data_IF_119612859301
#
_entry.id   IF_119612859301
#
_cell.length_a   1.000
_cell.length_b   1.000
_cell.length_c   1.000
_cell.angle_alpha   90.00
_cell.angle_beta   90.00
_cell.angle_gamma   90.00
#
_symmetry.space_group_name_H-M   'P 1'
#
loop_
_entity.id
_entity.type
_entity.pdbx_description
1 polymer ?
#
# COMPACT_ATOMS: atom_id res chain seq x y z
N UNK A 1 -11.65 3.02 -12.25
CA UNK A 1 -11.14 3.04 -13.14
C UNK A 1 -11.40 1.70 -14.25
N UNK A 2 -10.98 1.77 -15.29
CA UNK A 2 -10.99 0.95 -16.20
C UNK A 2 -9.40 -0.26 -16.14
N UNK A 3 -9.97 -1.58 -15.66
CA UNK A 3 -8.95 -2.06 -16.31
C UNK A 3 -8.41 -2.83 -17.06
N UNK A 4 -7.33 -2.74 -17.83
CA UNK A 4 -6.44 -3.60 -18.47
C UNK A 4 -5.89 -4.88 -17.95
N UNK A 5 -6.26 -5.83 -18.35
CA UNK A 5 -5.23 -7.06 -18.38
C UNK A 5 -4.84 -7.42 -19.16
N UNK A 6 -3.47 -7.99 -19.32
CA UNK A 6 -2.31 -8.53 -19.82
C UNK A 6 -1.38 -9.63 -19.41
N UNK A 7 -1.95 -10.79 -20.31
CA UNK A 7 -1.71 -12.20 -19.67
C UNK A 7 -0.14 -11.91 -20.01
N UNK A 8 0.63 -12.93 -19.69
CA UNK A 8 2.38 -13.26 -19.25
C UNK A 8 2.80 -14.26 -19.03
N UNK A 9 3.48 -14.67 -19.89
CA UNK A 9 3.88 -16.66 -20.23
C UNK A 9 5.63 -16.40 -19.31
N UNK A 10 6.11 -15.71 -19.13
CA UNK A 10 7.74 -15.33 -19.07
C UNK A 10 8.22 -14.70 -18.49
N UNK A 11 9.31 -14.74 -17.69
CA UNK A 11 9.89 -13.19 -17.01
C UNK A 11 10.20 -12.41 -18.01
N UNK A 12 10.57 -13.02 -18.72
CA UNK A 12 11.07 -11.59 -20.06
C UNK A 12 9.55 -11.66 -20.44
N UNK A 13 8.45 -12.05 -20.93
CA UNK A 13 7.69 -11.31 -21.32
C UNK A 13 7.28 -10.41 -20.78
N UNK A 14 6.95 -10.66 -19.14
CA UNK A 14 6.68 -9.65 -17.83
C UNK A 14 7.67 -8.23 -18.20
N UNK A 15 8.56 -8.67 -18.36
CA UNK A 15 9.50 -6.86 -18.27
C UNK A 15 9.63 -6.71 -19.75
N UNK A 16 9.61 -6.91 -20.92
CA UNK A 16 8.72 -6.68 -22.08
C UNK A 16 7.66 -6.04 -21.60
N UNK A 17 6.46 -6.10 -21.35
CA UNK A 17 5.23 -5.54 -21.18
C UNK A 17 4.96 -4.31 -20.17
N UNK A 18 5.85 -4.90 -19.38
CA UNK A 18 6.03 -3.26 -18.57
C UNK A 18 6.34 -2.21 -18.79
N UNK A 19 8.01 -2.93 -20.14
CA UNK A 19 8.12 -1.87 -20.47
C UNK A 19 7.44 -1.12 -21.72
N UNK A 20 6.50 -1.92 -21.82
CA UNK A 20 5.46 -1.44 -23.54
C UNK A 20 4.28 -0.33 -22.51
N UNK A 21 4.23 -0.70 -22.02
CA UNK A 21 2.45 -0.06 -21.00
C UNK A 21 3.37 1.18 -20.35
N UNK A 22 4.89 1.13 -19.57
CA UNK A 22 5.38 2.15 -19.25
C UNK A 22 5.49 3.20 -20.77
N UNK A 23 5.99 2.71 -21.78
CA UNK A 23 6.06 3.96 -23.07
C UNK A 23 4.52 4.15 -23.81
N UNK A 24 4.06 3.27 -23.24
CA UNK A 24 2.58 4.14 -23.77
C UNK A 24 1.47 5.30 -22.40
N UNK A 25 2.13 4.63 -21.09
CA UNK A 25 1.71 5.70 -20.25
C UNK A 25 2.60 7.29 -20.53
N UNK A 26 4.03 6.95 -21.03
CA UNK A 26 4.64 8.42 -21.52
C UNK A 26 4.95 9.32 -19.92
N UNK A 27 5.08 7.72 -18.92
CA UNK A 27 5.71 8.50 -17.44
C UNK A 27 6.78 7.49 -17.51
N UNK A 28 7.71 8.76 -16.26
CA UNK A 28 9.14 8.22 -15.55
C UNK A 28 8.71 6.73 -14.95
N UNK A 29 9.71 5.96 -14.90
CA UNK A 29 10.12 4.67 -14.31
C UNK A 29 9.74 5.01 -12.71
N UNK A 30 9.96 5.98 -11.90
CA UNK A 30 9.95 6.15 -10.57
C UNK A 30 8.45 6.56 -10.27
N UNK A 31 7.70 6.52 -10.79
CA UNK A 31 6.64 7.33 -10.99
C UNK A 31 5.28 6.08 -11.22
N UNK A 32 5.49 4.79 -11.32
CA UNK A 32 4.89 3.96 -11.30
C UNK A 32 5.23 3.16 -10.29
N UNK A 33 3.96 2.29 -9.99
CA UNK A 33 3.74 1.42 -8.80
C UNK A 33 3.31 0.08 -9.02
N UNK A 34 3.97 -1.28 -8.12
CA UNK A 34 3.34 -2.04 -8.87
C UNK A 34 3.21 -3.12 -7.36
N UNK A 35 2.55 -4.07 -7.08
CA UNK A 35 1.92 -5.00 -6.49
C UNK A 35 1.67 -5.92 -6.69
N UNK A 36 2.73 -7.20 -6.34
CA UNK A 36 2.60 -8.71 -6.54
C UNK A 36 1.21 -9.48 -5.70
N UNK A 37 0.40 -9.81 -6.13
CA UNK A 37 -0.60 -10.69 -5.65
C UNK A 37 -0.68 -12.10 -6.11
N UNK A 38 -0.59 -13.12 -4.78
CA UNK A 38 -0.43 -14.27 -5.06
C UNK A 38 -1.77 -15.33 -5.96
N UNK A 39 -2.90 -14.87 -5.87
CA UNK A 39 -4.82 -15.04 -6.04
C UNK A 39 -5.27 -14.16 -6.15
N UNK A 40 -5.68 -14.24 -7.47
CA UNK A 40 -6.81 -12.94 -8.11
C UNK A 40 -8.35 -12.91 -7.07
N UNK A 41 -8.11 -14.04 -6.06
CA UNK A 41 -9.04 -13.92 -5.24
C UNK A 41 -8.58 -12.72 -3.98
N UNK A 42 -7.61 -12.17 -3.75
CA UNK A 42 -6.86 -11.07 -3.00
C UNK A 42 -7.10 -9.69 -3.89
N UNK A 43 -8.31 -9.07 -3.07
CA UNK A 43 -8.57 -7.85 -3.98
C UNK A 43 -7.77 -6.64 -3.04
N UNK A 44 -7.20 -5.60 -3.93
CA UNK A 44 -6.53 -4.60 -3.34
C UNK A 44 -7.39 -3.90 -2.23
N UNK A 45 -7.72 -4.62 -1.12
CA UNK A 45 -8.36 -4.22 0.14
C UNK A 45 -7.35 -4.20 0.97
N UNK A 46 -7.31 -3.19 2.08
CA UNK A 46 -6.34 -3.06 3.32
C UNK A 46 -6.69 -4.11 4.46
N UNK A 47 -6.24 -4.40 5.12
CA UNK A 47 -5.89 -5.03 6.67
C UNK A 47 -7.49 -5.14 7.36
N UNK A 48 -7.85 -3.60 7.87
CA UNK A 48 -8.99 -3.40 8.16
C UNK A 48 -9.95 -4.00 7.52
N UNK A 49 -10.60 -4.16 5.93
CA UNK A 49 -11.82 -4.49 5.41
C UNK A 49 -11.87 -6.00 5.22
N UNK A 50 -10.60 -7.10 5.11
CA UNK A 50 -10.71 -8.06 5.02
C UNK A 50 -10.72 -9.12 6.40
N UNK A 51 -10.22 -8.50 7.37
CA UNK A 51 -10.22 -9.12 8.88
C UNK A 51 -11.67 -8.27 9.63
N UNK A 52 -12.36 -7.14 9.05
CA UNK A 52 -13.81 -6.94 9.10
C UNK A 52 -13.50 -6.27 10.63
N UNK A 53 -11.95 -5.69 11.19
CA UNK A 53 -11.90 -5.25 12.33
C UNK A 53 -11.64 -3.62 12.38
N UNK A 54 -12.30 -2.89 13.16
CA UNK A 54 -12.30 -1.58 13.55
C UNK A 54 -12.08 -1.37 14.96
N UNK A 55 -10.66 -1.85 15.18
CA UNK A 55 -10.48 -1.83 16.74
C UNK A 55 -9.27 -0.86 16.49
N UNK A 56 -9.67 0.09 17.40
CA UNK A 56 -9.37 1.34 18.07
C UNK A 56 -8.93 0.78 19.28
N UNK A 57 -9.88 -0.46 20.14
CA UNK A 57 -8.69 -0.95 21.09
C UNK A 57 -7.30 -1.83 20.84
N UNK A 58 -6.93 -1.83 19.61
CA UNK A 58 -5.77 -2.30 19.45
C UNK A 58 -4.70 -1.54 18.57
N UNK A 59 -5.22 -0.09 18.28
CA UNK A 59 -4.41 1.07 18.35
C UNK A 59 -3.65 1.12 19.61
N UNK A 60 -4.37 1.70 20.96
CA UNK A 60 -4.51 1.87 21.54
C UNK A 60 -3.64 0.86 23.08
N UNK A 61 -3.74 -0.49 22.41
CA UNK A 61 -3.24 -1.58 22.89
C UNK A 61 -1.91 -1.61 22.50
N UNK A 62 -1.34 -1.32 21.38
CA UNK A 62 -0.33 -1.44 20.60
C UNK A 62 0.85 -0.44 21.12
N UNK A 63 0.23 1.02 21.00
CA UNK A 63 0.73 2.03 21.91
C UNK A 63 1.28 1.86 23.20
N UNK A 64 0.20 1.42 24.43
CA UNK A 64 0.36 1.22 25.83
C UNK A 64 1.88 0.54 25.52
N UNK A 65 2.07 -0.96 24.54
CA UNK A 65 3.11 -2.18 24.62
C UNK A 65 4.55 -1.56 23.88
N UNK A 66 4.24 -1.09 22.70
CA UNK A 66 5.70 -1.00 21.53
C UNK A 66 6.48 -0.66 22.29
N UNK A 67 6.62 0.08 23.12
CA UNK A 67 7.70 1.00 23.63
C UNK A 67 8.82 0.19 24.92
N UNK A 68 8.39 -0.41 25.30
CA UNK A 68 8.60 -1.75 26.02
C UNK A 68 9.58 -2.80 25.18
N UNK A 69 9.09 -2.86 23.90
CA UNK A 69 9.73 -3.56 22.91
C UNK A 69 10.77 -2.94 21.75
N UNK A 70 10.91 -1.47 21.61
CA UNK A 70 11.45 -1.14 20.80
C UNK A 70 12.75 0.08 21.79
N UNK A 71 13.97 -0.15 21.12
CA UNK A 71 14.79 0.45 21.26
C UNK A 71 15.00 1.85 21.22
N UNK A 72 14.04 2.04 20.55
CA UNK A 72 13.83 3.42 19.14
C UNK A 72 12.25 3.65 19.96
N UNK A 73 12.19 5.51 20.17
CA UNK A 73 11.05 5.88 20.61
C UNK A 73 10.74 6.63 18.88
N UNK A 74 9.62 5.81 18.61
CA UNK A 74 9.18 5.64 17.24
C UNK A 74 8.13 7.53 17.55
N UNK A 75 7.94 8.21 17.21
CA UNK A 75 7.51 9.90 18.01
C UNK A 75 6.73 10.47 16.11
N UNK A 76 7.23 9.48 14.87
CA UNK A 76 6.37 9.83 13.80
C UNK A 76 5.12 9.19 13.72
N UNK A 77 3.54 9.73 13.65
CA UNK A 77 2.87 8.60 13.68
C UNK A 77 2.23 8.18 12.38
N UNK A 78 2.85 8.33 11.44
CA UNK A 78 2.63 7.46 10.03
C UNK A 78 4.22 6.10 10.18
N UNK A 79 4.76 6.55 11.02
CA UNK A 79 6.03 5.52 10.79
C UNK A 79 5.04 4.67 12.16
N UNK A 80 4.36 5.04 13.34
CA UNK A 80 4.38 3.92 14.22
C UNK A 80 2.79 3.03 13.43
N UNK A 81 2.19 4.34 12.55
CA UNK A 81 1.09 3.27 11.86
C UNK A 81 1.37 2.30 10.69
N UNK A 82 2.56 2.87 10.03
CA UNK A 82 3.52 1.55 9.27
C UNK A 82 4.05 0.05 10.00
N UNK A 83 4.64 0.46 10.91
CA UNK A 83 5.09 -0.39 12.15
C UNK A 83 3.95 -1.28 12.70
N UNK A 84 2.78 -0.86 13.01
CA UNK A 84 1.83 -1.62 13.32
C UNK A 84 1.24 -2.93 12.47
N UNK A 85 1.35 -2.19 11.14
CA UNK A 85 1.11 -3.62 9.95
C UNK A 85 1.90 -4.08 9.79
N UNK A 86 3.41 -3.86 10.01
CA UNK A 86 5.06 -4.57 9.94
C UNK A 86 4.50 -5.48 10.90
N UNK A 87 4.01 -5.49 12.48
CA UNK A 87 3.62 -6.42 13.43
C UNK A 87 1.92 -7.16 13.33
N UNK A 88 1.84 -7.18 12.19
CA UNK A 88 0.67 -7.49 11.35
C UNK A 88 -1.01 -6.82 11.97
N UNK A 89 -1.03 -5.83 12.89
CA UNK A 89 -2.06 -5.04 12.75
C UNK A 89 -3.01 -4.64 11.35
N UNK A 90 -4.16 -5.25 11.94
CA UNK A 90 -5.22 -4.50 10.81
C UNK A 90 -5.30 -3.26 10.41
N UNK A 91 -4.01 -2.33 9.48
CA UNK A 91 -4.38 -1.30 8.84
C UNK A 91 -5.38 -0.85 7.86
N UNK A 92 -5.15 -0.05 7.46
CA UNK A 92 -5.23 1.50 6.42
C UNK A 92 -4.67 1.40 4.86
N UNK A 93 -3.27 0.56 5.46
CA UNK A 93 -2.40 0.59 4.50
C UNK A 93 -1.98 -0.75 3.27
N UNK A 94 -1.80 0.06 2.10
CA UNK A 94 -1.54 -1.43 1.13
C UNK A 94 -0.64 -0.62 0.51
N UNK A 95 0.79 -1.97 0.65
CA UNK A 95 2.05 -2.27 0.49
C UNK A 95 1.80 -1.83 -1.04
N UNK A 96 3.01 -1.00 -1.72
CA UNK A 96 3.29 -0.99 -2.81
C UNK A 96 4.94 -1.15 -2.86
N UNK A 97 5.24 -1.77 -4.41
CA UNK A 97 6.74 -1.37 -4.68
C UNK A 97 6.96 -0.53 -5.75
N UNK A 98 7.80 0.05 -6.06
CA UNK A 98 8.64 0.53 -7.19
C UNK A 98 9.10 -0.53 -7.88
N UNK A 99 9.31 -1.23 -7.70
CA UNK A 99 9.99 -2.23 -8.41
C UNK A 99 9.29 -3.54 -8.78
N UNK A 100 9.06 -3.52 -10.57
CA UNK A 100 8.22 -4.37 -11.01
C UNK A 100 8.72 -6.05 -10.63
N UNK A 101 10.09 -6.31 -10.81
CA UNK A 101 10.41 -7.68 -9.97
C UNK A 101 10.00 -8.17 -8.47
N UNK A 102 10.39 -7.11 -8.20
CA UNK A 102 10.23 -7.10 -6.73
C UNK A 102 8.48 -7.31 -6.33
N UNK A 103 7.51 -7.02 -7.47
CA UNK A 103 6.28 -7.51 -7.51
C UNK A 103 5.90 -8.96 -7.91
N UNK A 104 6.70 -9.41 -9.01
CA UNK A 104 6.44 -10.54 -9.49
C UNK A 104 7.17 -11.73 -8.26
N UNK A 105 7.94 -11.27 -7.57
CA UNK A 105 8.32 -12.16 -6.27
C UNK A 105 7.69 -12.51 -5.70
N UNK A 106 6.64 -11.58 -5.21
CA UNK A 106 5.98 -11.47 -4.34
C UNK A 106 4.49 -12.09 -4.77
N UNK A 107 4.03 -12.02 -6.27
CA UNK A 107 3.16 -12.64 -6.82
C UNK A 107 3.52 -14.49 -6.59
N UNK A 108 4.82 -14.92 -6.98
CA UNK A 108 5.30 -16.13 -7.24
C UNK A 108 5.66 -16.94 -5.97
N UNK A 109 5.89 -16.06 -5.28
CA UNK A 109 6.38 -16.85 -3.62
C UNK A 109 5.32 -17.57 -2.67
N UNK A 110 4.33 -17.27 -2.87
CA UNK A 110 3.40 -18.06 -1.83
C UNK A 110 3.38 -19.26 -2.94
N UNK A 111 2.88 -20.48 -1.96
CA UNK A 111 2.65 -21.82 -2.18
C UNK A 111 1.09 -21.30 -2.75
N UNK A 112 0.90 -22.04 -3.77
CA UNK A 112 -0.53 -21.76 -4.66
C UNK A 112 -1.73 -22.50 -3.77
N UNK A 113 -2.16 -22.05 -2.92
CA UNK A 113 -3.39 -22.25 -1.84
C UNK A 113 -4.84 -22.47 -2.37
N UNK A 114 -4.85 -22.34 -4.16
CA UNK A 114 -6.16 -22.15 -4.67
C UNK A 114 -6.16 -22.88 -5.45
N UNK A 115 -4.98 -24.28 -6.17
CA UNK A 115 -5.22 -25.10 -6.95
C UNK A 115 -4.26 -24.34 -8.35
N UNK A 116 -4.67 -24.79 -9.14
CA UNK A 116 -3.95 -24.71 -11.09
C UNK A 116 -4.34 -23.78 -11.42
N UNK A 117 -6.58 -23.67 -10.85
CA UNK A 117 -7.03 -22.42 -11.58
C UNK A 117 -6.90 -20.96 -11.08
N UNK A 118 -6.13 -21.41 -9.87
CA UNK A 118 -5.54 -19.81 -9.39
C UNK A 118 -4.66 -18.76 -10.27
N UNK A 119 -5.10 -17.63 -10.70
CA UNK A 119 -4.08 -17.09 -11.40
C UNK A 119 -2.84 -15.66 -10.37
N UNK A 120 -2.03 -15.66 -10.84
CA UNK A 120 -1.25 -14.72 -9.73
C UNK A 120 -0.84 -13.16 -10.87
N UNK A 121 -1.00 -12.49 -9.96
CA UNK A 121 -1.27 -11.34 -10.40
C UNK A 121 -0.18 -10.20 -9.94
N UNK A 122 0.17 -8.94 -10.65
CA UNK A 122 1.10 -7.86 -10.53
C UNK A 122 0.53 -7.04 -10.89
N UNK A 123 -0.26 -5.52 -10.09
CA UNK A 123 -0.81 -4.78 -10.49
C UNK A 123 0.09 -3.82 -10.70
N UNK A 124 -0.31 -2.80 -11.70
CA UNK A 124 0.42 -1.58 -11.71
C UNK A 124 -0.88 -0.27 -12.11
N UNK A 125 0.45 0.86 -11.05
CA UNK A 125 -0.68 1.84 -10.82
C UNK A 125 0.51 3.34 -11.90
N UNK A 126 -0.62 4.30 -11.91
CA UNK A 126 -0.07 5.81 -11.42
C UNK A 126 -0.09 6.24 -10.39
N UNK A 127 0.02 6.21 -9.11
CA UNK A 127 0.02 7.27 -7.79
C UNK A 127 -0.72 8.54 -8.21
N UNK A 128 0.50 9.22 -9.27
CA UNK A 128 -0.17 10.61 -9.53
C UNK A 128 -1.08 10.74 -9.95
N UNK A 129 -1.71 9.60 -10.80
CA UNK A 129 -3.43 9.67 -11.43
C UNK A 129 -4.15 9.17 -9.91
N UNK A 130 -3.86 8.44 -9.54
CA UNK A 130 -5.12 8.26 -8.16
C UNK A 130 -5.18 9.53 -7.92
N UNK A 131 -3.83 9.85 -6.82
CA UNK A 131 -3.96 11.64 -6.19
C UNK A 131 -4.68 12.27 -6.78
N UNK A 132 -4.58 12.48 -8.18
CA UNK A 132 -5.27 13.60 -9.37
C UNK A 132 -6.61 13.57 -9.20
N UNK A 133 -7.33 12.25 -9.36
CA UNK A 133 -8.62 12.02 -9.22
C UNK A 133 -9.21 12.39 -7.89
N UNK A 134 -8.84 11.88 -6.78
CA UNK A 134 -8.82 11.89 -5.46
C UNK A 134 -8.92 13.31 -4.78
N UNK A 135 -7.67 14.43 -4.82
CA UNK A 135 -7.12 15.69 -4.31
C UNK A 135 -7.52 16.65 -5.22
N UNK A 136 -7.14 16.41 -6.68
CA UNK A 136 -6.79 17.24 -7.47
C UNK A 136 -5.74 17.78 -7.56
N UNK A 137 -4.31 16.87 -7.33
CA UNK A 137 -3.17 17.17 -7.12
C UNK A 137 -2.36 15.94 -7.68
N UNK A 138 -1.69 15.71 -8.60
CA UNK A 138 -1.09 14.83 -8.59
C UNK A 138 0.05 14.26 -7.69
N UNK A 139 0.59 15.17 -7.04
CA UNK A 139 2.27 15.09 -6.45
C UNK A 139 1.69 13.59 -5.41
N UNK A 140 2.46 12.95 -4.86
CA UNK A 140 2.64 12.15 -3.76
C UNK A 140 3.58 12.30 -2.66
N UNK A 141 2.63 12.31 -1.23
CA UNK A 141 2.70 13.23 -0.41
C UNK A 141 3.67 12.62 0.70
N UNK A 142 5.21 13.13 0.95
CA UNK A 142 6.01 12.90 1.87
C UNK A 142 4.94 13.37 3.31
N UNK A 143 4.31 12.34 4.03
CA UNK A 143 3.23 12.39 4.99
C UNK A 143 3.89 12.84 6.10
N UNK A 144 5.03 12.68 6.43
CA UNK A 144 5.66 12.87 7.88
C UNK A 144 6.47 14.77 7.76
N UNK A 145 5.97 15.29 6.42
CA UNK A 145 6.26 16.53 6.60
C UNK A 145 5.26 17.69 7.14
N UNK A 146 4.03 17.48 7.28
CA UNK A 146 3.12 17.97 7.54
C UNK A 146 1.96 17.09 8.23
N UNK A 147 1.22 18.06 8.99
CA UNK A 147 -0.69 17.18 9.36
C UNK A 147 -1.19 16.68 8.38
N UNK A 148 -1.03 17.30 7.27
CA UNK A 148 -2.36 17.61 6.05
C UNK A 148 -3.53 16.31 6.03
N UNK A 149 -2.64 15.09 5.80
CA UNK A 149 -3.16 14.00 5.94
C UNK A 149 -3.21 13.78 7.23
N UNK A 150 -3.61 13.90 8.58
CA UNK A 150 -3.68 13.16 9.36
C UNK A 150 -5.34 12.86 9.99
N UNK A 151 -6.13 12.88 8.89
CA UNK A 151 -7.37 12.58 9.08
C UNK A 151 -7.73 11.13 8.18
N UNK A 152 -6.41 10.37 7.82
CA UNK A 152 -6.57 8.84 7.46
C UNK A 152 -5.22 8.43 8.32
N UNK A 153 -4.96 8.67 9.28
CA UNK A 153 -4.22 7.96 10.57
C UNK A 153 -6.05 7.68 11.61
N UNK A 154 -5.74 6.64 12.18
CA UNK A 154 -6.55 6.60 13.39
C UNK A 154 -6.68 7.53 14.41
N UNK A 155 -7.64 8.22 14.85
CA UNK A 155 -7.31 9.25 15.90
C UNK A 155 -6.83 8.87 17.04
N UNK A 156 -6.14 8.14 17.99
CA UNK A 156 -5.34 8.13 18.56
C UNK A 156 -3.59 8.30 18.19
N UNK A 157 -3.83 8.10 16.95
CA UNK A 157 -2.01 8.89 15.80
C UNK A 157 -2.59 9.87 15.38
N UNK A 158 -3.56 10.73 15.66
CA UNK A 158 -4.06 12.00 14.79
C UNK A 158 -4.64 13.08 15.75
N UNK A 159 -5.30 14.20 15.53
CA UNK A 159 -5.33 15.42 16.31
C UNK A 159 -6.63 15.20 16.98
N UNK A 160 -7.09 13.83 17.14
CA UNK A 160 -8.10 13.32 18.21
C UNK A 160 -9.30 12.80 16.86
N UNK A 161 -10.46 12.94 17.68
CA UNK A 161 -11.97 12.36 16.32
C UNK A 161 -11.64 13.15 15.30
N UNK A 162 -12.25 12.48 13.94
CA UNK A 162 -12.43 13.52 12.75
C UNK A 162 -12.67 12.07 11.74
N UNK A 163 -13.37 12.70 10.76
CA UNK A 163 -14.14 11.92 9.66
C UNK A 163 -13.06 11.67 8.38
N UNK A 164 -13.14 10.45 8.46
CA UNK A 164 -12.07 9.67 7.13
C UNK A 164 -12.53 10.31 6.04
N UNK A 165 -11.45 10.56 5.21
CA UNK A 165 -11.87 10.66 3.63
C UNK A 165 -12.54 9.32 3.04
N UNK A 166 -12.90 9.51 1.84
CA UNK A 166 -13.64 8.25 1.43
C UNK A 166 -12.78 7.43 0.24
N UNK A 167 -11.99 8.24 -0.33
CA UNK A 167 -11.28 7.42 -1.20
C UNK A 167 -9.78 7.25 -0.75
N UNK A 168 -8.94 6.18 -1.26
CA UNK A 168 -7.66 5.74 -1.04
C UNK A 168 -6.58 6.98 -1.66
N UNK A 169 -5.51 7.50 -1.08
CA UNK A 169 -4.57 8.20 -1.05
C UNK A 169 -3.10 7.86 -1.00
N UNK A 170 -2.61 7.86 -2.61
CA UNK A 170 -1.22 7.26 -2.67
C UNK A 170 -0.09 8.36 -1.84
N UNK A 171 0.56 7.66 -1.03
CA UNK A 171 1.51 8.66 -0.11
C UNK A 171 2.89 7.70 0.22
N UNK A 172 4.00 8.85 0.67
CA UNK A 172 5.61 8.26 1.00
C UNK A 172 5.46 8.30 2.80
N UNK A 173 5.32 7.56 3.38
CA UNK A 173 6.37 7.45 4.83
C UNK A 173 7.33 7.33 5.12
N UNK A 174 8.14 7.93 6.07
CA UNK A 174 9.46 8.26 5.49
C UNK A 174 9.95 6.69 6.02
N UNK A 175 11.20 6.23 5.54
CA UNK A 175 11.49 4.86 5.57
C UNK A 175 12.50 4.87 7.07
N UNK A 176 12.54 4.58 8.06
CA UNK A 176 13.31 4.31 9.27
C UNK A 176 13.48 2.58 9.40
N UNK A 177 12.62 1.97 8.58
CA UNK A 177 12.69 0.18 8.53
C UNK A 177 13.77 -0.07 7.57
N UNK A 178 14.68 -0.91 7.57
CA UNK A 178 15.85 -1.48 6.71
C UNK A 178 15.14 -2.10 5.52
N UNK A 179 13.73 -3.32 6.16
CA UNK A 179 13.01 -3.84 5.45
C UNK A 179 12.17 -2.88 3.82
N UNK A 180 11.86 -2.05 4.21
CA UNK A 180 11.07 -1.18 3.48
C UNK A 180 11.83 -0.68 2.49
N UNK A 181 12.83 -0.24 2.69
CA UNK A 181 14.12 0.45 2.21
C UNK A 181 14.21 -0.73 1.21
N UNK A 182 14.58 -2.22 1.61
CA UNK A 182 15.24 -2.78 0.85
C UNK A 182 14.12 -3.51 -0.15
N UNK A 183 13.08 -3.08 -0.23
CA UNK A 183 12.04 -3.21 -0.69
C UNK A 183 11.39 -2.15 -2.14
N UNK A 184 11.91 -0.95 -1.88
CA UNK A 184 11.55 0.35 -2.76
C UNK A 184 10.27 0.55 -2.16
N UNK A 185 9.69 0.74 -0.87
CA UNK A 185 8.27 0.58 -0.36
C UNK A 185 7.70 1.53 -0.55
N UNK A 186 6.31 1.59 -1.39
CA UNK A 186 5.32 3.20 -1.10
C UNK A 186 4.18 2.77 -0.53
N UNK A 187 3.14 3.37 -0.06
CA UNK A 187 2.18 3.12 0.21
C UNK A 187 0.65 3.55 -0.33
N UNK A 188 -0.50 2.88 -0.25
CA UNK A 188 -1.88 4.04 -0.60
C UNK A 188 -2.53 4.13 0.82
N UNK A 189 -2.87 4.82 1.61
CA UNK A 189 -3.90 4.40 2.49
C UNK A 189 -4.97 4.89 2.51
N UNK A 190 -6.19 3.74 2.68
CA UNK A 190 -7.67 3.54 2.21
C UNK A 190 -8.25 4.88 3.54
N UNK A 191 -9.17 5.46 2.79
CA UNK A 191 -10.97 5.93 3.59
C UNK A 191 -11.05 5.23 4.03
N UNK A 192 -12.74 5.56 4.39
CA UNK A 192 -13.72 5.05 4.96
C UNK A 192 -14.45 4.04 3.64
N UNK A 193 -14.29 4.19 2.63
CA UNK A 193 -14.69 3.07 1.52
C UNK A 193 -14.07 1.75 1.80
N UNK A 194 -14.77 0.47 1.65
CA UNK A 194 -14.30 -0.74 1.59
C UNK A 194 -13.82 -1.50 0.48
N UNK A 195 -14.36 -0.21 -0.84
CA UNK A 195 -14.25 -0.63 -2.15
C UNK A 195 -12.54 -1.30 -2.57
N UNK A 196 -12.27 -2.09 -3.56
CA UNK A 196 -10.98 -2.26 -3.82
C UNK A 196 -10.74 -1.14 -4.77
N UNK A 197 -9.02 -0.97 -4.47
CA UNK A 197 -8.59 -0.04 -5.56
C UNK A 197 -9.10 0.48 -6.75
N UNK A 198 -8.84 -1.46 -7.25
CA UNK A 198 -8.96 -1.59 -8.73
C UNK A 198 -10.39 -1.20 -9.53
#
# INVERSE_FOLDING_TARGET
MKIREIKVSSVSSYVNQVHKVRAQWDIHASDIWYRGTASQRYKLQPGTVWRGVKNHNLVQDFLLHYEAYSDKSIQEPWSLYALMQHYGLPTRLLDWTKSALIALYFALEEVNKFGGDNKRIVYMITPLDLNKEVINDGFVYNVAQGRGFYNYLPWELSDGEHELPKEPLAIYIPNNNKRIKSQQGAFTVHGSSNESIE
#
